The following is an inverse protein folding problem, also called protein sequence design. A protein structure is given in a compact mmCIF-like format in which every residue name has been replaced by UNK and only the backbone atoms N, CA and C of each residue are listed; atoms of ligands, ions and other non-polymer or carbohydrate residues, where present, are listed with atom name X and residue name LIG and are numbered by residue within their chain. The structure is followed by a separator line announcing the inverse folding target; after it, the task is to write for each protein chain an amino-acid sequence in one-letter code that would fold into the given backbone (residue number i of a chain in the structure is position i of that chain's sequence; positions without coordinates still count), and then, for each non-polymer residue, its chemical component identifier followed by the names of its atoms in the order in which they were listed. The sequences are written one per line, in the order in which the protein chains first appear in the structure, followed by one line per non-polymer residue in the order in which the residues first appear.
data_IF_481516060990
#
_entry.id   IF_481516060990
#
_cell.length_a   1.000
_cell.length_b   1.000
_cell.length_c   1.000
_cell.angle_alpha   90.00
_cell.angle_beta   90.00
_cell.angle_gamma   90.00
#
_symmetry.space_group_name_H-M   'P 1'
#
loop_
_entity.id
_entity.type
_entity.pdbx_description
1 polymer ?
#
# COMPACT_ATOMS: atom_id res chain seq x y z
N UNK A 1 -2.16 19.35 -21.08
CA UNK A 1 -1.53 18.17 -21.76
C UNK A 1 -2.33 17.03 -20.99
N UNK A 2 -2.86 15.92 -21.89
CA UNK A 2 -3.39 14.74 -21.73
C UNK A 2 -2.47 13.91 -22.39
N UNK A 3 -1.33 13.48 -21.41
CA UNK A 3 -0.82 12.06 -21.58
C UNK A 3 -1.25 10.92 -22.01
N UNK A 4 -2.70 10.37 -21.40
CA UNK A 4 -3.43 9.03 -21.53
C UNK A 4 -4.67 8.99 -22.59
N UNK A 5 -5.32 8.89 -23.08
CA UNK A 5 -7.01 8.65 -24.04
C UNK A 5 -7.66 8.93 -22.37
N UNK A 6 -8.50 9.98 -22.43
CA UNK A 6 -9.48 10.40 -21.20
C UNK A 6 -8.80 10.26 -19.98
N UNK A 7 -7.56 10.87 -19.97
CA UNK A 7 -7.02 10.86 -19.19
C UNK A 7 -7.03 12.56 -18.49
N UNK A 8 -7.14 12.81 -17.00
CA UNK A 8 -7.01 14.50 -17.12
C UNK A 8 -5.88 14.67 -17.70
N UNK A 9 -6.42 16.06 -18.03
CA UNK A 9 -5.53 17.12 -18.41
C UNK A 9 -4.48 17.91 -17.65
N UNK A 10 -3.45 17.75 -17.81
CA UNK A 10 -2.04 18.35 -17.20
C UNK A 10 -2.36 19.67 -17.47
N UNK A 11 -1.73 20.30 -16.28
CA UNK A 11 -1.40 21.61 -16.27
C UNK A 11 0.34 21.92 -16.94
N UNK A 12 0.27 22.86 -17.90
CA UNK A 12 1.70 22.78 -18.32
C UNK A 12 2.69 23.41 -17.37
N UNK A 13 2.48 24.05 -16.16
CA UNK A 13 3.04 24.40 -15.30
C UNK A 13 2.92 23.48 -14.16
N UNK A 14 2.71 22.76 -13.89
CA UNK A 14 2.72 21.07 -12.96
C UNK A 14 4.42 20.86 -13.97
N UNK A 15 4.30 20.58 -14.95
CA UNK A 15 5.36 19.63 -16.24
C UNK A 15 6.14 20.00 -15.80
N UNK A 16 6.02 21.41 -16.45
CA UNK A 16 7.86 22.78 -16.16
C UNK A 16 8.09 22.42 -14.25
N UNK A 17 7.70 22.64 -13.62
CA UNK A 17 7.76 22.76 -12.21
C UNK A 17 8.15 20.93 -11.65
N UNK A 18 8.11 20.37 -12.47
CA UNK A 18 8.50 18.64 -12.01
C UNK A 18 9.58 18.59 -13.25
N UNK A 19 9.82 19.25 -13.99
CA UNK A 19 11.05 19.10 -15.37
C UNK A 19 11.98 19.88 -13.99
N UNK A 20 11.58 20.86 -13.57
CA UNK A 20 12.71 21.28 -12.54
C UNK A 20 13.27 21.08 -11.28
N UNK A 21 12.37 19.74 -10.52
CA UNK A 21 12.67 19.50 -10.01
C UNK A 21 11.48 19.76 -8.74
N UNK A 22 11.14 20.53 -8.51
CA UNK A 22 10.29 21.16 -7.79
C UNK A 22 8.97 21.33 -7.27
N UNK A 23 8.58 19.64 -7.63
CA UNK A 23 7.41 18.61 -7.79
C UNK A 23 7.45 17.85 -6.28
N UNK A 24 6.48 17.10 -5.52
CA UNK A 24 6.71 16.56 -4.39
C UNK A 24 4.47 15.75 -4.73
N UNK A 25 4.52 15.17 -4.86
CA UNK A 25 3.54 14.24 -4.70
C UNK A 25 3.04 13.77 -3.50
N UNK A 26 2.13 14.51 -2.64
CA UNK A 26 1.64 14.03 -1.44
C UNK A 26 0.55 12.90 -1.09
N UNK A 27 0.73 12.06 -1.38
CA UNK A 27 -0.84 10.73 -1.52
C UNK A 27 -1.00 10.27 -0.31
N UNK A 28 -2.13 10.32 0.32
CA UNK A 28 -2.25 8.86 1.20
C UNK A 28 -2.71 7.60 0.25
N UNK A 29 -2.87 6.64 1.44
CA UNK A 29 -2.85 5.38 1.17
C UNK A 29 -4.29 5.27 0.44
N UNK A 30 -5.35 5.88 -0.18
CA UNK A 30 -5.97 6.14 -0.77
C UNK A 30 -6.06 5.95 -2.41
N UNK A 31 -5.07 6.62 -2.92
CA UNK A 31 -4.26 6.66 -3.84
C UNK A 31 -4.67 4.92 -4.62
N UNK A 32 -4.32 4.29 -4.46
CA UNK A 32 -4.49 2.91 -4.14
C UNK A 32 -5.10 2.01 -4.56
N UNK A 33 -6.61 2.52 -4.11
CA UNK A 33 -8.02 2.16 -4.57
C UNK A 33 -8.47 2.19 -5.74
N UNK A 34 -8.34 3.03 -6.15
CA UNK A 34 -8.78 2.72 -7.75
C UNK A 34 -7.98 2.33 -8.98
N UNK A 35 -6.89 2.32 -8.11
CA UNK A 35 -5.36 0.84 -9.20
C UNK A 35 -5.78 0.07 -8.81
N UNK A 36 -6.66 -0.93 -7.88
CA UNK A 36 -7.03 -2.39 -7.67
C UNK A 36 -5.98 -2.37 -6.81
N UNK A 37 -5.01 -2.07 -6.30
CA UNK A 37 -4.60 -2.90 -5.48
C UNK A 37 -4.15 -2.87 -4.20
N UNK A 38 -4.30 -3.93 -3.32
CA UNK A 38 -4.53 -4.53 -2.10
C UNK A 38 -4.80 -3.46 -1.34
N UNK A 39 -5.63 -3.34 -0.35
CA UNK A 39 -5.83 -2.60 0.54
C UNK A 39 -4.69 -3.30 1.64
N UNK A 40 -4.87 -2.64 3.05
CA UNK A 40 -3.47 -2.70 4.14
C UNK A 40 -3.62 -4.12 4.49
N UNK A 41 -4.98 -4.90 4.94
CA UNK A 41 -5.47 -6.25 5.15
C UNK A 41 -4.92 -7.12 3.99
N UNK A 42 -5.04 -6.89 2.95
CA UNK A 42 -4.48 -7.81 1.92
C UNK A 42 -3.05 -7.98 1.79
N UNK A 43 -2.60 -6.65 1.65
CA UNK A 43 -0.90 -6.42 1.89
C UNK A 43 -0.49 -7.45 3.22
N UNK A 44 -0.93 -7.34 4.56
CA UNK A 44 -0.89 -8.61 5.49
C UNK A 44 -1.00 -9.90 4.79
N UNK A 45 -1.92 -10.39 4.39
CA UNK A 45 -1.95 -11.60 3.92
C UNK A 45 -1.04 -12.06 2.97
N UNK A 46 -0.46 -11.06 1.96
CA UNK A 46 0.38 -11.54 1.33
C UNK A 46 1.51 -11.33 1.67
N UNK A 47 2.10 -11.30 2.59
CA UNK A 47 3.19 -11.62 3.67
C UNK A 47 3.18 -12.57 3.81
N UNK A 48 1.80 -13.44 4.58
CA UNK A 48 2.06 -14.48 4.82
C UNK A 48 2.10 -15.52 3.98
N UNK A 49 1.41 -15.26 2.78
CA UNK A 49 1.67 -16.24 1.44
C UNK A 49 3.07 -15.93 1.30
N UNK A 50 3.83 -14.95 1.22
CA UNK A 50 5.52 -14.89 0.69
C UNK A 50 6.14 -15.53 1.76
N UNK A 51 5.53 -15.42 3.08
CA UNK A 51 6.98 -16.14 3.86
C UNK A 51 6.91 -17.50 4.00
N UNK A 52 5.61 -18.50 3.67
CA UNK A 52 5.43 -19.59 3.30
C UNK A 52 4.59 -19.85 5.25
N UNK A 53 4.09 -19.14 5.93
CA UNK A 53 3.36 -19.53 6.70
C UNK A 53 1.92 -18.74 7.14
N UNK A 54 1.04 -19.84 8.19
CA UNK A 54 -0.28 -19.92 8.41
C UNK A 54 -0.13 -19.25 9.81
N UNK A 55 -1.29 -18.07 9.69
CA UNK A 55 -1.36 -17.37 11.02
C UNK A 55 -1.67 -18.35 12.19
N UNK A 56 -1.15 -17.95 13.16
CA UNK A 56 -1.60 -18.56 14.89
C UNK A 56 -2.54 -18.27 14.80
N UNK A 57 -3.24 -18.93 16.35
CA UNK A 57 -4.42 -18.27 16.24
C UNK A 57 -4.80 -16.95 17.12
N UNK A 58 -3.60 -16.71 17.82
CA UNK A 58 -3.42 -14.95 18.17
C UNK A 58 -3.46 -14.28 16.71
N UNK A 59 -2.57 -14.39 16.19
CA UNK A 59 -2.11 -13.43 14.84
C UNK A 59 -3.53 -13.61 13.84
N UNK A 60 -4.32 -14.65 14.09
CA UNK A 60 -5.49 -14.67 13.40
C UNK A 60 -6.78 -14.14 13.75
N UNK A 61 -7.30 -14.25 14.80
CA UNK A 61 -7.56 -12.87 15.45
C UNK A 61 -7.55 -11.63 15.41
N UNK A 62 -5.83 -11.14 15.71
CA UNK A 62 -5.62 -10.04 15.55
C UNK A 62 -6.10 -9.41 14.26
N UNK A 63 -6.04 -10.50 12.82
CA UNK A 63 -6.42 -10.14 11.61
C UNK A 63 -7.80 -10.67 11.27
N UNK A 64 -8.19 -11.06 11.94
CA UNK A 64 -9.63 -10.99 12.00
C UNK A 64 -9.95 -10.00 12.24
N UNK A 65 -9.55 -8.86 13.50
CA UNK A 65 -10.18 -8.00 13.61
C UNK A 65 -9.60 -6.86 13.27
N UNK A 66 -8.81 -6.88 12.17
CA UNK A 66 -8.24 -5.60 11.49
C UNK A 66 -7.64 -4.73 11.91
N UNK A 67 -6.66 -5.86 12.76
CA UNK A 67 -5.38 -5.11 13.89
C UNK A 67 -4.16 -5.64 13.11
N UNK A 68 -4.04 -5.17 12.17
CA UNK A 68 -2.95 -5.30 10.87
C UNK A 68 -1.86 -4.89 11.50
N UNK A 69 -1.42 -3.81 12.47
CA UNK A 69 -0.22 -3.89 13.05
C UNK A 69 -0.04 -4.87 13.90
N UNK A 70 -0.60 -4.79 14.92
CA UNK A 70 -0.20 -5.93 16.13
C UNK A 70 -0.41 -7.70 15.27
N UNK A 71 -0.83 -7.78 14.24
CA UNK A 71 -0.48 -8.82 13.81
C UNK A 71 0.10 -9.35 13.12
N UNK A 72 1.22 -7.92 12.84
CA UNK A 72 2.60 -8.22 11.70
C UNK A 72 3.66 -8.02 12.75
N UNK A 73 3.43 -7.68 14.19
CA UNK A 73 4.28 -7.37 15.52
C UNK A 73 4.62 -8.83 15.97
N UNK A 74 3.48 -9.24 15.70
CA UNK A 74 3.07 -10.88 16.38
C UNK A 74 4.37 -11.65 15.25
N UNK A 75 3.54 -11.61 13.97
CA UNK A 75 4.45 -12.33 13.13
C UNK A 75 6.12 -12.06 13.46
N UNK A 76 6.16 -11.10 13.43
CA UNK A 76 7.63 -10.67 13.64
C UNK A 76 8.53 -11.61 14.59
N UNK A 77 7.69 -11.53 15.33
CA UNK A 77 8.45 -11.77 16.61
C UNK A 77 8.46 -13.64 16.87
N UNK A 78 7.93 -14.12 15.97
CA UNK A 78 7.81 -15.50 15.42
C UNK A 78 8.93 -16.19 14.14
N UNK A 79 9.27 -14.53 13.01
CA UNK A 79 9.99 -15.43 12.22
C UNK A 79 11.15 -13.81 11.98
N UNK A 80 12.23 -13.70 13.07
CA UNK A 80 12.89 -12.97 12.77
C UNK A 80 13.74 -12.63 11.62
N UNK A 81 13.91 -11.87 10.88
CA UNK A 81 14.92 -11.92 9.61
C UNK A 81 16.03 -12.39 9.75
#
# INVERSE_FOLDING_TARGET
MQFVANGPDIPDELLQAHEEGSVVFFCGAGISYPAGLPGFGGLVQKIYSRTGTVPTAIEKESLDRGQFDGTLDLLERRLPG
#
